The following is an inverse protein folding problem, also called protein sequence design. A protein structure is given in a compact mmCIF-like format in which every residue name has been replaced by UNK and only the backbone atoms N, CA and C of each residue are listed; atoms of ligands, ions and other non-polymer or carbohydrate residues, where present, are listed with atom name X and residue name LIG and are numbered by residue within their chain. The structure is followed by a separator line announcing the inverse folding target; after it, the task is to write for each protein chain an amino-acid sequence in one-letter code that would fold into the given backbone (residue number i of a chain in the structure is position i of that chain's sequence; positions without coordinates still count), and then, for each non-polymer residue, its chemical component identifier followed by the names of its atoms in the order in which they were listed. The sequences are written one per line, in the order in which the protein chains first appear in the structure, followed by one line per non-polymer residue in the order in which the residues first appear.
data_IF_001449445842
#
_entry.id   IF_001449445842
#
_cell.length_a   1.000
_cell.length_b   1.000
_cell.length_c   1.000
_cell.angle_alpha   90.00
_cell.angle_beta   90.00
_cell.angle_gamma   90.00
#
_symmetry.space_group_name_H-M   'P 1'
#
loop_
_entity.id
_entity.type
_entity.pdbx_description
1 polymer ?
#
# COMPACT_ATOMS: atom_id res chain seq x y z
N UNK A 1 -11.46 11.67 -4.26
CA UNK A 1 -11.29 10.55 -4.53
C UNK A 1 -12.33 9.95 -4.83
N UNK A 2 -13.43 10.25 -4.23
CA UNK A 2 -15.31 9.76 -4.68
C UNK A 2 -15.42 9.85 -5.63
N UNK A 3 -15.54 11.29 -6.34
CA UNK A 3 -15.58 11.62 -7.39
C UNK A 3 -14.69 11.46 -8.89
N UNK A 4 -13.92 11.11 -8.86
CA UNK A 4 -12.55 10.47 -9.34
C UNK A 4 -12.96 8.95 -9.73
N UNK A 5 -13.66 8.49 -8.59
CA UNK A 5 -13.81 7.21 -8.27
C UNK A 5 -15.24 6.94 -9.62
N UNK A 6 -16.18 7.54 -9.43
CA UNK A 6 -17.11 7.85 -10.12
C UNK A 6 -16.78 8.18 -11.58
N UNK A 7 -16.54 8.64 -11.89
CA UNK A 7 -16.19 9.41 -12.93
C UNK A 7 -15.53 8.14 -14.07
N UNK A 8 -14.88 7.52 -13.38
CA UNK A 8 -13.74 6.30 -13.86
C UNK A 8 -14.61 4.87 -13.87
N UNK A 9 -15.51 4.70 -13.17
CA UNK A 9 -16.66 3.70 -13.09
C UNK A 9 -17.62 3.96 -14.06
N UNK A 10 -18.10 5.10 -14.47
CA UNK A 10 -18.92 5.65 -15.33
C UNK A 10 -18.63 5.50 -17.10
N UNK A 11 -16.87 5.64 -17.17
CA UNK A 11 -16.60 5.06 -18.22
C UNK A 11 -16.07 3.56 -18.67
N UNK A 12 -16.33 2.58 -17.45
CA UNK A 12 -16.49 0.80 -17.63
C UNK A 12 -14.88 0.70 -17.14
N UNK A 13 -14.23 1.49 -16.69
CA UNK A 13 -12.89 1.12 -16.12
C UNK A 13 -12.89 0.48 -15.25
N UNK A 14 -12.22 -0.51 -14.89
CA UNK A 14 -11.41 -1.29 -13.08
C UNK A 14 -10.96 -0.25 -12.68
N UNK A 15 -11.48 -0.04 -11.74
CA UNK A 15 -10.87 0.75 -10.52
C UNK A 15 -10.30 0.16 -9.10
N UNK A 16 -9.20 0.16 -9.06
CA UNK A 16 -8.39 -0.25 -7.66
C UNK A 16 -7.74 0.93 -6.86
N UNK A 17 -8.08 0.81 -5.84
CA UNK A 17 -7.76 1.63 -4.97
C UNK A 17 -6.71 0.62 -3.84
N UNK A 18 -5.27 1.82 -3.48
CA UNK A 18 -4.76 1.88 -2.87
C UNK A 18 -4.33 2.32 -1.43
N UNK A 19 -3.64 1.56 -0.08
CA UNK A 19 -3.56 1.94 0.57
C UNK A 19 -1.96 2.92 0.61
N UNK A 20 -1.39 3.78 0.90
CA UNK A 20 -0.19 4.13 0.48
C UNK A 20 0.91 3.28 1.73
N UNK A 21 2.39 3.14 1.43
CA UNK A 21 2.80 2.49 2.51
C UNK A 21 3.06 3.79 3.65
N UNK A 22 3.70 3.39 4.74
CA UNK A 22 4.33 4.06 5.73
C UNK A 22 5.74 4.76 5.05
N UNK A 23 6.67 5.13 6.49
CA UNK A 23 7.60 5.38 6.16
C UNK A 23 8.67 4.64 6.37
N UNK A 24 9.79 4.13 6.35
CA UNK A 24 10.86 3.79 6.74
C UNK A 24 11.13 3.73 8.30
N UNK A 25 10.41 4.26 9.05
CA UNK A 25 10.68 4.48 10.40
C UNK A 25 9.97 4.33 11.32
N UNK A 26 8.62 3.67 10.50
CA UNK A 26 7.35 3.55 11.23
C UNK A 26 7.37 2.26 11.98
N UNK A 27 8.62 1.91 12.59
CA UNK A 27 8.80 0.95 13.67
C UNK A 27 8.63 1.25 15.43
N UNK A 28 7.46 0.47 16.29
CA UNK A 28 7.66 0.41 17.65
C UNK A 28 8.75 0.00 18.02
N UNK A 29 9.04 0.01 19.65
CA UNK A 29 9.59 -0.57 20.18
C UNK A 29 10.06 -2.09 20.17
N UNK A 30 9.33 -3.12 19.76
CA UNK A 30 9.27 -3.96 19.70
C UNK A 30 9.43 -5.00 18.07
N UNK A 31 9.85 -3.48 17.21
CA UNK A 31 10.74 -3.52 15.78
C UNK A 31 9.38 -4.36 15.10
N UNK A 32 7.54 -4.12 15.41
CA UNK A 32 6.76 -4.42 14.81
C UNK A 32 6.44 -2.67 13.82
N UNK A 33 6.34 -2.59 12.21
CA UNK A 33 6.17 -1.93 11.45
C UNK A 33 4.68 -1.53 11.49
N UNK A 34 3.96 -0.50 11.97
CA UNK A 34 2.57 0.24 11.39
C UNK A 34 2.43 1.11 11.28
N UNK A 35 1.55 1.61 10.21
CA UNK A 35 1.39 2.76 9.61
C UNK A 35 -0.40 2.76 9.24
N UNK A 36 -1.42 1.94 9.66
CA UNK A 36 -2.58 2.21 9.24
C UNK A 36 -2.83 3.77 9.42
N UNK A 37 -2.76 4.55 10.70
CA UNK A 37 -3.53 6.06 10.61
C UNK A 37 -2.47 7.21 10.04
N UNK A 38 -1.74 6.70 8.74
CA UNK A 38 -0.97 8.04 8.13
C UNK A 38 -2.31 8.12 6.70
N UNK A 39 -1.95 8.85 6.16
CA UNK A 39 -2.16 9.14 4.38
C UNK A 39 -4.12 8.50 4.30
N UNK A 40 -4.87 9.02 5.06
CA UNK A 40 -6.06 9.31 5.12
C UNK A 40 -6.80 7.47 5.02
N UNK A 41 -5.57 6.61 5.25
CA UNK A 41 -5.50 5.61 5.49
C UNK A 41 -7.26 4.62 5.33
N UNK A 42 -7.82 5.37 6.42
CA UNK A 42 -9.33 4.81 6.97
C UNK A 42 -10.39 5.46 6.44
N UNK A 43 -9.96 6.42 5.41
CA UNK A 43 -11.04 7.22 4.50
C UNK A 43 -10.43 6.38 3.31
N UNK A 44 -9.72 6.13 2.69
CA UNK A 44 -9.62 5.00 1.26
C UNK A 44 -9.90 3.97 1.14
N UNK A 45 -9.77 3.14 2.31
CA UNK A 45 -10.89 1.89 2.65
C UNK A 45 -11.91 1.80 2.65
N UNK A 46 -12.90 3.49 3.65
CA UNK A 46 -14.31 3.53 3.65
C UNK A 46 -14.70 3.70 2.23
N UNK A 47 -13.51 4.53 1.32
CA UNK A 47 -14.54 4.67 0.11
C UNK A 47 -15.24 3.36 -0.79
N UNK A 48 -13.64 2.70 -0.25
CA UNK A 48 -13.71 1.32 -1.61
C UNK A 48 -14.59 0.51 -1.26
N UNK A 49 -15.28 0.34 0.07
CA UNK A 49 -16.33 -0.50 0.66
C UNK A 49 -17.83 0.47 -0.24
N UNK A 50 -17.52 2.03 0.33
CA UNK A 50 -18.97 2.61 -0.08
C UNK A 50 -18.97 3.16 -1.96
N UNK A 51 -18.24 2.49 -2.46
CA UNK A 51 -18.12 2.47 -3.88
C UNK A 51 -18.34 1.12 -4.58
N UNK A 52 -17.90 0.15 -3.65
CA UNK A 52 -17.80 -1.42 -4.29
C UNK A 52 -16.77 -1.49 -4.96
N UNK A 53 -15.47 -1.04 -4.62
CA UNK A 53 -14.26 -1.30 -5.89
C UNK A 53 -13.17 -2.21 -5.37
N UNK A 54 -12.17 -2.69 -6.03
CA UNK A 54 -11.03 -3.29 -5.17
C UNK A 54 -10.25 -2.69 -4.41
N UNK A 55 -9.56 -3.36 -3.52
CA UNK A 55 -8.72 -2.54 -2.70
C UNK A 55 -7.37 -3.31 -2.05
N UNK A 56 -6.38 -2.75 -2.65
CA UNK A 56 -5.49 -3.04 -2.24
C UNK A 56 -4.99 -2.67 -1.11
N UNK A 57 -4.77 -3.31 0.04
CA UNK A 57 -4.41 -2.75 1.56
C UNK A 57 -3.09 -2.67 1.34
N UNK A 58 -2.03 -2.30 0.69
CA UNK A 58 -0.67 -1.67 0.67
C UNK A 58 0.08 -1.60 1.67
N UNK A 59 -0.51 -0.20 2.33
CA UNK A 59 0.06 -0.01 3.82
C UNK A 59 0.06 -1.05 4.65
N UNK A 60 -0.95 -1.99 4.94
CA UNK A 60 -1.07 -3.52 6.41
C UNK A 60 -0.31 -4.07 5.53
N UNK A 61 0.05 -4.64 4.06
CA UNK A 61 0.65 -5.87 3.66
C UNK A 61 2.06 -5.45 3.35
N UNK A 62 2.60 -4.13 2.56
CA UNK A 62 4.00 -3.87 3.03
C UNK A 62 4.50 -3.89 4.70
N UNK A 63 3.70 -3.58 5.47
CA UNK A 63 3.85 -3.39 6.92
C UNK A 63 4.34 -4.39 7.82
N UNK A 64 3.56 -5.66 7.19
CA UNK A 64 3.81 -6.98 7.45
C UNK A 64 5.22 -7.35 7.23
N UNK A 65 5.66 -6.80 5.90
CA UNK A 65 7.03 -7.69 4.89
C UNK A 65 7.51 -6.47 5.81
N UNK A 66 7.77 -5.18 5.80
CA UNK A 66 8.88 -4.61 6.46
C UNK A 66 8.79 -5.18 8.01
N UNK A 67 8.51 -5.56 9.00
CA UNK A 67 8.33 -6.23 9.92
C UNK A 67 9.25 -7.30 9.78
N UNK A 68 9.08 -7.56 8.81
CA UNK A 68 9.86 -9.63 8.71
C UNK A 68 11.39 -9.22 8.56
N UNK A 69 11.18 -8.31 7.42
CA UNK A 69 12.45 -8.07 7.06
C UNK A 69 13.42 -6.79 8.33
N UNK A 70 12.94 -6.66 9.37
CA UNK A 70 13.59 -6.04 10.18
C UNK A 70 13.24 -4.18 10.08
N UNK A 71 14.03 -3.33 10.55
CA UNK A 71 14.25 -1.99 10.70
C UNK A 71 14.83 -1.41 9.49
N UNK A 72 16.30 -1.97 9.73
CA UNK A 72 17.97 -1.36 8.87
C UNK A 72 17.71 -2.09 7.27
N UNK A 73 16.84 -3.78 7.19
CA UNK A 73 16.88 -3.84 5.75
C UNK A 73 15.37 -3.15 5.14
N UNK A 74 14.31 -2.31 5.63
CA UNK A 74 13.58 -1.70 5.42
C UNK A 74 14.01 -0.33 5.23
N UNK A 75 14.63 0.16 6.35
CA UNK A 75 15.73 1.37 5.66
C UNK A 75 16.28 1.13 4.63
N UNK A 76 17.15 0.46 4.40
CA UNK A 76 17.62 0.23 2.83
C UNK A 76 16.94 -0.08 1.75
N UNK A 77 15.40 -0.29 2.03
CA UNK A 77 14.30 0.28 0.43
C UNK A 77 14.47 2.04 0.32
N UNK A 78 14.88 2.51 0.85
CA UNK A 78 14.10 3.82 1.14
C UNK A 78 15.42 4.65 0.32
N UNK A 79 15.18 6.14 0.03
CA UNK A 79 16.02 7.09 -0.48
C UNK A 79 17.04 7.27 0.98
N UNK A 80 18.89 7.71 0.63
CA UNK A 80 19.27 7.76 1.76
C UNK A 80 19.20 8.77 2.48
N UNK A 81 18.32 9.22 3.69
CA UNK A 81 18.12 10.29 4.29
C UNK A 81 16.91 10.59 4.22
N UNK A 82 16.11 9.86 3.67
CA UNK A 82 14.41 10.02 3.46
C UNK A 82 14.10 8.89 3.72
N UNK A 83 12.90 9.00 4.45
CA UNK A 83 11.91 8.20 5.68
C UNK A 83 10.79 7.72 4.58
N UNK A 84 10.38 8.61 3.45
CA UNK A 84 8.97 8.46 2.71
C UNK A 84 9.37 7.88 1.12
N UNK A 85 10.61 8.19 1.09
CA UNK A 85 10.86 7.78 -0.58
C UNK A 85 11.17 6.32 -0.87
N UNK A 86 10.63 5.28 -1.08
CA UNK A 86 11.30 4.20 -1.49
C UNK A 86 12.05 4.39 -2.79
N UNK A 87 13.31 3.71 -2.95
CA UNK A 87 14.19 3.48 -3.70
C UNK A 87 14.09 2.59 -4.83
N UNK A 88 14.31 2.31 -6.04
CA UNK A 88 14.41 1.13 -6.76
C UNK A 88 14.30 -0.01 -6.11
N UNK A 89 14.62 -0.36 -5.80
CA UNK A 89 14.88 -2.21 -4.91
C UNK A 89 13.14 -2.04 -4.19
N UNK A 90 13.00 -1.20 -3.25
CA UNK A 90 11.75 -0.80 -2.37
C UNK A 90 10.74 -0.69 -3.19
N UNK A 91 10.38 0.20 -4.25
CA UNK A 91 9.65 0.22 -5.04
C UNK A 91 9.42 -1.29 -5.88
N UNK A 92 9.88 -2.28 -6.11
CA UNK A 92 10.01 -3.36 -7.00
C UNK A 92 9.34 -4.09 -5.66
N UNK A 93 9.29 -4.35 -4.32
CA UNK A 93 9.22 -5.01 -3.42
C UNK A 93 7.91 -4.74 -3.36
N UNK A 94 7.51 -3.48 -3.41
CA UNK A 94 5.67 -2.94 -3.16
C UNK A 94 5.10 -2.94 -4.42
N UNK A 95 6.00 -3.45 -5.50
CA UNK A 95 5.40 -3.53 -6.87
C UNK A 95 4.67 -5.16 -6.65
N UNK A 96 5.62 -5.73 -6.19
CA UNK A 96 5.34 -7.23 -6.02
C UNK A 96 4.39 -7.78 -5.20
N UNK A 97 4.14 -6.88 -3.77
CA UNK A 97 3.26 -7.23 -2.75
C UNK A 97 1.83 -6.65 -3.78
N UNK A 98 1.44 -5.65 -4.27
CA UNK A 98 0.40 -5.23 -5.16
C UNK A 98 0.18 -6.16 -6.35
N UNK A 99 0.52 -6.99 -6.81
CA UNK A 99 0.44 -8.07 -7.98
C UNK A 99 0.48 -9.56 -7.17
N UNK A 100 0.64 -9.74 -5.84
CA UNK A 100 0.58 -10.82 -5.27
C UNK A 100 -0.82 -10.95 -4.97
N UNK A 101 -0.72 -9.46 -4.12
CA UNK A 101 -2.58 -8.96 -3.54
C UNK A 101 -3.75 -9.39 -4.79
N UNK A 102 -3.55 -8.62 -6.03
CA UNK A 102 -4.35 -8.61 -6.96
C UNK A 102 -5.00 -10.14 -7.42
N UNK A 103 -3.55 -11.11 -7.50
CA UNK A 103 -3.75 -12.25 -7.93
C UNK A 103 -4.16 -13.10 -6.99
N UNK A 104 -4.03 -12.97 -5.76
CA UNK A 104 -5.14 -13.79 -4.39
C UNK A 104 -6.48 -12.87 -4.58
N UNK A 105 -6.87 -11.90 -5.17
CA UNK A 105 -8.15 -11.25 -5.06
C UNK A 105 -8.96 -12.08 -6.46
N UNK A 106 -8.07 -12.83 -7.57
CA UNK A 106 -8.89 -13.31 -8.30
C UNK A 106 -8.80 -12.76 -9.71
N UNK A 107 -8.23 -11.26 -9.32
CA UNK A 107 -8.17 -10.43 -10.57
C UNK A 107 -7.77 -10.71 -12.14
N UNK A 108 -7.97 -11.20 -13.28
CA UNK A 108 -7.55 -10.96 -14.37
C UNK A 108 -6.17 -10.11 -14.99
N UNK A 109 -5.36 -11.03 -15.34
CA UNK A 109 -4.11 -10.24 -15.82
C UNK A 109 -3.27 -10.09 -14.86
N UNK A 110 -2.88 -10.67 -13.82
CA UNK A 110 -1.61 -10.25 -12.66
C UNK A 110 -1.48 -11.76 -12.94
#
# INVERSE_FOLDING_TARGET
MRDMVRQAKNKGATVILSTPQGRATDFNTANVHQAENRWYNPSTRALAQEEGVTLVELNKLSSAYFTTIGPSATLALYMTGDSLHPNRQGAAELARIVAEDLRRQGLNGF
#
